data_IF_833643330092
#
_entry.id   IF_833643330092
#
_cell.length_a   1.000
_cell.length_b   1.000
_cell.length_c   1.000
_cell.angle_alpha   90.00
_cell.angle_beta   90.00
_cell.angle_gamma   90.00
#
_symmetry.space_group_name_H-M   'P 1'
#
loop_
_entity.id
_entity.type
_entity.pdbx_description
1 polymer ?
#
# COMPACT_ATOMS: atom_id res chain seq x y z
N UNK A 1 1.45 15.16 13.97
CA UNK A 1 0.08 14.58 13.18
C UNK A 1 0.07 15.80 12.21
N UNK A 2 -0.15 15.55 10.65
CA UNK A 2 0.11 15.77 9.56
C UNK A 2 -0.59 16.59 9.30
N UNK A 3 -1.86 17.04 10.05
CA UNK A 3 -2.09 17.60 9.41
C UNK A 3 -3.17 17.84 7.77
N UNK A 4 -3.53 16.49 7.73
CA UNK A 4 -3.76 16.03 6.43
C UNK A 4 -5.22 15.35 6.77
N UNK A 5 -6.21 15.01 5.80
CA UNK A 5 -7.24 14.68 5.84
C UNK A 5 -7.15 13.07 5.43
N UNK A 6 -6.42 12.36 4.97
CA UNK A 6 -5.67 11.04 4.91
C UNK A 6 -4.45 11.03 4.66
N UNK A 7 -4.37 10.01 6.00
CA UNK A 7 -2.52 9.73 5.87
C UNK A 7 -2.46 8.36 6.03
N UNK A 8 -1.69 7.25 5.65
CA UNK A 8 -1.43 5.50 5.66
C UNK A 8 -0.31 5.72 6.21
N UNK A 9 0.28 4.17 6.43
CA UNK A 9 1.26 4.11 6.26
C UNK A 9 2.15 3.24 5.59
N UNK A 10 3.17 3.02 5.50
CA UNK A 10 3.76 1.74 4.54
C UNK A 10 3.71 0.27 5.00
N UNK A 11 2.41 0.40 4.33
CA UNK A 11 0.93 -1.04 4.52
C UNK A 11 1.58 -2.18 3.50
N UNK A 12 2.55 -3.02 3.68
CA UNK A 12 2.78 -4.53 2.94
C UNK A 12 1.67 -5.37 2.67
N UNK A 13 1.36 -5.70 1.20
CA UNK A 13 0.64 -6.90 1.03
C UNK A 13 1.06 -8.11 1.81
N UNK A 14 -0.16 -8.97 2.14
CA UNK A 14 0.14 -10.44 3.11
C UNK A 14 1.29 -11.68 2.10
N UNK A 15 1.08 -11.43 0.87
CA UNK A 15 1.42 -12.66 0.14
C UNK A 15 2.71 -12.18 -0.50
N UNK A 16 3.84 -12.80 -1.11
CA UNK A 16 4.77 -12.81 -1.53
C UNK A 16 4.38 -11.61 -3.04
N UNK A 17 5.61 -10.95 -3.60
CA UNK A 17 6.27 -10.73 -3.21
C UNK A 17 6.41 -9.53 -1.55
N UNK A 18 5.46 -9.34 -1.07
CA UNK A 18 4.80 -8.55 -0.08
C UNK A 18 5.34 -6.91 -0.17
N UNK A 19 5.15 -6.09 -1.82
CA UNK A 19 5.54 -4.99 -1.94
C UNK A 19 4.25 -4.15 -1.29
N UNK A 20 5.14 -2.91 -0.94
CA UNK A 20 4.22 -2.09 -0.62
C UNK A 20 3.01 -1.13 -0.66
N UNK A 21 1.63 -0.99 -0.64
CA UNK A 21 0.37 -0.94 -1.36
C UNK A 21 0.55 0.46 -1.53
N UNK A 22 1.40 1.13 -1.99
CA UNK A 22 1.49 2.24 -2.73
C UNK A 22 1.09 2.68 -3.96
N UNK A 23 0.16 3.03 -4.66
CA UNK A 23 -0.05 3.29 -6.19
C UNK A 23 -0.10 4.58 -6.71
N UNK A 24 -0.08 5.10 -7.38
CA UNK A 24 0.47 6.21 -8.75
C UNK A 24 -1.11 5.72 -9.97
N UNK A 25 -1.68 6.33 -10.75
CA UNK A 25 -2.75 6.39 -11.50
C UNK A 25 -4.11 5.84 -11.40
N UNK A 26 -4.77 5.35 -12.21
CA UNK A 26 -6.39 4.89 -12.16
C UNK A 26 -6.80 3.90 -12.08
N UNK A 27 -7.90 3.64 -11.85
CA UNK A 27 -8.65 2.31 -11.61
C UNK A 27 -7.59 1.58 -13.34
N UNK A 28 -7.33 0.23 -13.25
CA UNK A 28 -7.05 -0.71 -14.37
C UNK A 28 -5.11 0.12 -14.44
N UNK A 29 -4.85 1.24 -14.35
CA UNK A 29 -3.29 1.93 -14.78
C UNK A 29 -2.46 2.18 -13.60
N UNK A 30 -2.85 1.56 -12.59
CA UNK A 30 -2.04 1.61 -11.34
C UNK A 30 -0.26 1.03 -11.53
N UNK A 31 0.31 1.97 -10.84
CA UNK A 31 1.56 1.39 -11.08
C UNK A 31 2.01 2.08 -9.52
N UNK A 32 2.89 0.54 -9.22
CA UNK A 32 3.76 0.76 -7.89
C UNK A 32 4.33 2.18 -7.52
N UNK A 33 4.57 3.13 -6.97
CA UNK A 33 5.50 3.91 -6.52
C UNK A 33 6.72 3.58 -6.44
N UNK A 34 7.75 3.80 -6.93
CA UNK A 34 9.47 3.56 -6.34
C UNK A 34 9.95 4.67 -6.26
N UNK A 35 11.07 4.62 -5.85
CA UNK A 35 12.20 5.25 -5.57
C UNK A 35 11.95 6.53 -4.75
N UNK A 36 11.40 6.20 -3.79
CA UNK A 36 10.57 7.58 -2.93
C UNK A 36 11.76 7.31 -1.72
N UNK A 37 12.07 8.39 -1.05
CA UNK A 37 12.76 8.75 0.10
C UNK A 37 12.31 8.48 1.44
N UNK A 38 12.79 7.26 2.42
CA UNK A 38 12.37 6.89 3.36
C UNK A 38 12.31 8.01 4.56
N UNK A 39 11.26 8.08 5.75
CA UNK A 39 11.24 9.14 6.58
C UNK A 39 10.34 10.31 6.08
N UNK A 40 9.83 10.40 4.82
CA UNK A 40 8.97 11.65 4.50
C UNK A 40 7.63 11.17 3.76
N UNK A 41 6.77 12.11 3.73
CA UNK A 41 5.49 11.30 3.12
C UNK A 41 5.21 11.66 1.80
N UNK A 42 4.40 10.70 1.03
CA UNK A 42 4.36 10.10 0.13
C UNK A 42 3.39 10.73 -0.60
N UNK A 43 2.51 10.99 -1.56
CA UNK A 43 1.37 11.27 -2.25
C UNK A 43 1.32 10.08 -3.23
N UNK A 44 0.40 9.45 -2.82
CA UNK A 44 -0.19 8.20 -3.74
C UNK A 44 -2.22 8.68 -4.17
N UNK A 45 -1.88 7.86 -5.26
CA UNK A 45 -3.38 7.36 -5.92
C UNK A 45 -4.20 6.60 -4.68
N UNK A 46 -3.78 5.69 -4.83
CA UNK A 46 -4.27 4.62 -3.80
C UNK A 46 -3.09 3.64 -2.84
N UNK A 47 -3.44 3.06 -1.81
CA UNK A 47 -3.30 2.92 -0.90
C UNK A 47 -4.21 1.18 0.22
N UNK A 48 -3.66 0.62 0.41
CA UNK A 48 -4.08 -0.17 1.23
C UNK A 48 -4.47 0.37 2.96
N UNK A 49 -5.40 -0.46 3.23
CA UNK A 49 -6.26 0.26 4.63
C UNK A 49 -5.68 -0.43 5.52
N UNK A 50 -4.94 -1.18 5.41
CA UNK A 50 -4.24 -2.02 7.10
C UNK A 50 -3.84 -1.33 8.07
N UNK A 51 -3.74 -0.01 8.00
CA UNK A 51 -3.16 0.81 8.42
C UNK A 51 -3.45 2.32 8.05
N UNK A 52 -4.19 3.30 8.09
CA UNK A 52 -4.67 4.43 7.35
C UNK A 52 -5.26 4.92 8.71
N UNK A 53 -5.21 6.55 8.64
CA UNK A 53 -5.98 7.90 9.32
C UNK A 53 -6.28 8.02 8.53
N UNK A 54 -8.15 8.55 8.85
CA UNK A 54 -9.09 9.64 8.03
C UNK A 54 -9.32 10.76 9.26
N UNK A 55 -9.56 11.83 8.90
CA UNK A 55 -10.36 12.72 9.12
C UNK A 55 -12.07 12.34 9.26
N UNK A 56 -12.44 12.11 10.23
CA UNK A 56 -14.11 11.53 10.03
C UNK A 56 -14.45 12.85 8.85
N UNK A 57 -14.85 13.90 9.13
CA UNK A 57 -15.48 14.81 7.96
C UNK A 57 -14.93 14.19 6.68
N UNK A 58 -14.30 13.18 5.88
CA UNK A 58 -14.00 12.47 4.83
C UNK A 58 -15.16 11.79 4.61
N UNK A 59 -15.47 10.67 5.80
CA UNK A 59 -16.45 10.07 5.69
C UNK A 59 -18.43 10.70 5.88
N UNK A 60 -18.16 12.13 5.93
CA UNK A 60 -19.25 12.89 6.31
C UNK A 60 -19.72 13.37 4.97
N UNK A 61 -18.97 13.96 4.09
CA UNK A 61 -18.65 14.22 2.81
C UNK A 61 -18.59 13.27 1.97
N UNK A 62 -18.96 12.36 1.73
CA UNK A 62 -18.90 10.89 1.15
C UNK A 62 -19.34 9.93 1.08
N UNK A 63 -20.38 9.97 0.07
CA UNK A 63 -21.55 9.02 0.00
C UNK A 63 -21.16 7.45 0.13
N UNK A 64 -21.93 6.81 1.04
CA UNK A 64 -21.37 5.40 1.76
C UNK A 64 -22.34 4.27 0.40
N UNK A 65 -22.38 3.34 0.07
CA UNK A 65 -20.60 2.50 0.85
C UNK A 65 -19.51 2.66 0.56
N UNK A 66 -18.24 3.36 1.53
CA UNK A 66 -16.93 3.77 1.50
C UNK A 66 -16.51 2.45 0.43
N UNK A 67 -15.67 1.24 1.93
CA UNK A 67 -15.52 -0.02 1.57
C UNK A 67 -16.27 -0.93 1.00
N UNK A 68 -16.57 -1.06 -0.73
CA UNK A 68 -16.70 -2.09 -1.28
C UNK A 68 -16.25 -2.98 -2.50
N UNK A 69 -16.14 -3.88 -2.76
CA UNK A 69 -15.63 -4.79 -3.83
C UNK A 69 -16.52 -3.72 -4.94
N UNK A 70 -15.66 -3.67 -5.82
CA UNK A 70 -16.13 -3.27 -7.53
C UNK A 70 -15.55 -4.19 -8.34
N UNK A 71 -16.98 -4.25 -9.65
CA UNK A 71 -16.28 -5.01 -10.85
C UNK A 71 -14.95 -4.74 -10.86
N UNK A 72 -13.89 -5.81 -12.15
CA UNK A 72 -12.83 -4.91 -12.90
C UNK A 72 -13.34 -4.10 -13.55
N UNK A 73 -13.09 -3.00 -14.51
CA UNK A 73 -13.23 -2.67 -15.30
C UNK A 73 -12.20 -3.16 -16.77
N UNK A 74 -11.53 -4.20 -16.16
CA UNK A 74 -11.08 -4.84 -17.46
C UNK A 74 -11.47 -6.27 -17.20
N UNK A 75 -12.26 -6.13 -18.82
CA UNK A 75 -12.82 -7.45 -19.17
C UNK A 75 -11.79 -8.72 -19.25
N UNK A 76 -10.60 -8.18 -19.44
CA UNK A 76 -10.22 -9.49 -19.48
C UNK A 76 -9.45 -10.40 -17.99
N UNK A 77 -10.10 -9.06 -16.87
CA UNK A 77 -9.48 -9.86 -15.96
C UNK A 77 -10.63 -10.18 -14.79
N UNK A 78 -11.16 -11.44 -14.27
CA UNK A 78 -11.81 -12.00 -13.62
C UNK A 78 -12.08 -11.63 -12.12
N UNK A 79 -11.05 -11.06 -11.79
CA UNK A 79 -10.70 -10.64 -9.96
C UNK A 79 -11.62 -9.01 -10.06
N UNK A 80 -12.55 -9.03 -8.73
CA UNK A 80 -12.58 -7.66 -8.03
C UNK A 80 -12.07 -7.13 -8.08
N UNK A 81 -11.91 -5.62 -8.38
CA UNK A 81 -10.93 -4.40 -7.35
C UNK A 81 -11.34 -4.69 -5.91
N UNK A 82 -10.26 -4.28 -5.11
CA UNK A 82 -10.55 -4.60 -3.50
C UNK A 82 -11.03 -3.12 -3.21
N UNK A 83 -11.63 -3.13 -1.90
CA UNK A 83 -12.63 -2.07 -1.34
C UNK A 83 -11.80 -1.12 -1.06
N UNK A 84 -10.22 -1.31 -0.77
CA UNK A 84 -9.34 -0.18 -0.04
C UNK A 84 -8.84 0.50 -1.15
N UNK A 85 -8.71 0.47 -2.71
CA UNK A 85 -8.24 0.58 -3.84
C UNK A 85 -9.42 1.43 -4.64
N UNK A 86 -10.73 0.56 -4.38
CA UNK A 86 -11.93 1.26 -5.34
C UNK A 86 -12.03 2.72 -4.35
N UNK A 87 -12.11 2.49 -2.85
CA UNK A 87 -12.57 3.68 -2.27
C UNK A 87 -11.17 5.05 -2.25
N UNK A 88 -10.30 4.17 -2.20
CA UNK A 88 -9.40 5.52 -2.57
C UNK A 88 -9.48 6.37 -4.43
N UNK A 89 -9.84 5.39 -5.23
CA UNK A 89 -10.34 6.11 -6.28
C UNK A 89 -11.64 7.08 -6.06
N UNK A 90 -12.80 6.56 -5.26
CA UNK A 90 -13.87 7.73 -5.43
C UNK A 90 -13.20 9.17 -4.57
N UNK A 91 -12.41 8.42 -3.32
CA UNK A 91 -11.81 9.92 -2.73
C UNK A 91 -10.95 10.69 -3.85
N UNK A 92 -10.47 10.86 -4.76
CA UNK A 92 -8.87 11.25 -5.36
C UNK A 92 -10.47 11.74 -6.05
N UNK A 93 -11.74 11.28 -6.88
CA UNK A 93 -12.51 11.88 -8.01
C UNK A 93 -13.43 12.51 -6.74
N UNK A 94 -13.11 12.63 -5.71
CA UNK A 94 -13.88 13.83 -4.72
C UNK A 94 -12.76 15.11 -4.44
N UNK A 95 -11.56 15.18 -4.89
CA UNK A 95 -10.42 16.18 -4.63
C UNK A 95 -10.02 15.85 -3.36
N UNK A 96 -9.77 14.33 -2.98
CA UNK A 96 -8.99 14.61 -1.53
C UNK A 96 -7.26 13.86 -2.02
N UNK A 97 -6.50 14.30 -1.41
CA UNK A 97 -5.19 13.36 -1.30
C UNK A 97 -5.14 12.33 -0.70
N UNK A 98 -4.44 11.71 -1.06
CA UNK A 98 -3.79 10.65 0.00
C UNK A 98 -2.24 10.61 0.02
N UNK A 99 -1.79 10.26 1.23
CA UNK A 99 -0.53 10.65 1.73
C UNK A 99 -0.09 9.52 2.44
N UNK A 100 1.02 8.99 2.02
CA UNK A 100 1.50 7.45 3.20
C UNK A 100 2.94 8.16 3.47
N UNK A 101 2.59 7.97 5.06
CA UNK A 101 4.00 8.32 5.94
C UNK A 101 4.88 7.03 6.23
N UNK A 102 6.23 7.13 5.15
CA UNK A 102 7.06 5.76 5.16
C UNK A 102 8.21 6.04 6.69
N UNK A 103 8.03 7.01 7.76
CA UNK A 103 8.63 6.91 8.58
C UNK A 103 8.15 6.21 9.61
N UNK A 104 7.02 5.78 9.48
CA UNK A 104 6.30 4.91 10.05
C UNK A 104 6.26 3.29 9.81
N UNK A 105 7.06 2.25 10.28
CA UNK A 105 7.15 1.00 9.71
C UNK A 105 5.95 -0.14 10.43
N UNK A 106 4.65 -0.07 9.72
CA UNK A 106 3.52 -0.69 10.45
C UNK A 106 4.08 -2.34 9.35
N UNK A 107 3.91 -3.51 10.91
CA UNK A 107 4.34 -5.08 10.02
C UNK A 107 2.50 -5.41 9.98
N UNK A 108 2.59 -6.21 9.04
CA UNK A 108 1.51 -7.14 8.54
C UNK A 108 1.35 -8.43 9.03
N UNK A 109 0.86 -9.07 10.00
CA UNK A 109 0.87 -10.40 10.65
C UNK A 109 0.39 -11.33 9.63
N UNK A 110 0.88 -12.23 8.57
CA UNK A 110 0.67 -13.64 7.67
C UNK A 110 0.92 -14.65 8.15
N UNK A 111 0.51 -15.63 7.97
CA UNK A 111 0.48 -16.94 8.13
C UNK A 111 1.63 -17.47 7.20
N UNK A 112 2.43 -18.02 7.35
CA UNK A 112 3.49 -19.00 6.22
C UNK A 112 3.83 -20.28 7.31
N UNK A 113 4.08 -21.32 6.64
CA UNK A 113 4.59 -22.68 6.72
C UNK A 113 6.05 -22.44 6.71
N UNK A 114 6.85 -22.90 7.43
CA UNK A 114 8.43 -22.66 7.40
C UNK A 114 9.04 -23.98 6.78
N UNK A 115 9.65 -23.76 6.15
CA UNK A 115 10.44 -25.24 5.08
C UNK A 115 11.74 -24.54 4.94
N UNK A 116 12.19 -25.85 4.48
CA UNK A 116 13.92 -25.46 3.94
C UNK A 116 14.35 -24.11 3.06
N UNK A 117 13.16 -24.39 2.07
CA UNK A 117 13.30 -23.45 0.99
C UNK A 117 13.01 -21.76 2.02
N UNK A 118 12.25 -21.62 2.58
CA UNK A 118 12.27 -20.66 3.78
C UNK A 118 13.44 -20.05 4.46
N UNK A 119 14.37 -21.45 4.71
CA UNK A 119 15.61 -20.88 5.12
C UNK A 119 16.64 -20.55 4.18
N UNK A 120 16.09 -21.35 3.07
CA UNK A 120 17.72 -20.92 1.81
C UNK A 120 17.20 -19.35 1.63
N UNK A 121 16.00 -19.33 0.97
CA UNK A 121 15.43 -17.55 0.84
C UNK A 121 16.02 -16.62 1.76
N UNK A 122 16.26 -16.58 2.92
CA UNK A 122 16.65 -16.16 4.15
C UNK A 122 17.85 -16.04 4.17
N UNK A 123 18.55 -17.12 4.20
CA UNK A 123 20.33 -17.09 4.17
C UNK A 123 20.53 -15.88 2.89
N UNK A 124 19.72 -16.34 1.87
CA UNK A 124 20.03 -15.42 0.41
C UNK A 124 19.92 -14.15 0.80
N UNK A 125 18.90 -13.67 1.04
CA UNK A 125 18.76 -12.28 1.38
C UNK A 125 20.00 -11.78 2.39
N UNK A 126 19.82 -12.01 3.50
CA UNK A 126 21.04 -11.72 4.86
C UNK A 126 22.03 -11.72 3.84
N UNK A 127 22.70 -12.86 2.99
CA UNK A 127 24.16 -12.53 2.50
C UNK A 127 24.05 -10.82 1.41
N UNK A 128 23.23 -11.02 0.83
CA UNK A 128 22.37 -9.99 -0.48
C UNK A 128 22.55 -8.28 1.03
N UNK A 129 22.24 -8.44 1.53
CA UNK A 129 21.69 -7.02 2.31
C UNK A 129 22.72 -7.10 2.90
N UNK A 130 23.75 -7.45 3.42
CA UNK A 130 25.37 -7.84 4.48
C UNK A 130 26.11 -6.92 3.40
N UNK A 131 26.19 -7.45 2.41
CA UNK A 131 26.72 -7.15 1.28
C UNK A 131 26.38 -5.82 0.25
N UNK A 132 25.46 -5.31 0.33
CA UNK A 132 24.77 -3.79 -0.12
C UNK A 132 25.12 -2.54 1.45
N UNK A 133 25.08 -3.11 2.32
CA UNK A 133 25.57 -2.46 3.50
C UNK A 133 27.20 -2.40 3.48
N UNK A 134 27.89 -3.35 2.84
CA UNK A 134 29.40 -3.12 2.79
C UNK A 134 29.91 -2.40 1.84
N UNK A 135 28.62 -1.94 1.01
CA UNK A 135 29.14 -1.39 -0.75
C UNK A 135 28.58 0.10 0.10
N UNK A 136 28.24 0.87 0.35
CA UNK A 136 27.60 1.74 1.11
C UNK A 136 28.43 2.55 2.08
N UNK A 137 29.42 2.04 2.23
CA UNK A 137 30.65 2.63 3.48
C UNK A 137 32.13 2.61 2.83
#
# INVERSE_FOLDING_TARGET
>A
AHNLPIVGTKVHRRYPPFDPIMMKGDMNTYTAVEGWEDGKLVEVDATGTGCLMYDMKVFHNMPGPWFKFRPNPDPDYTGAVGEDIGFSSDLRKAGYEIYVDTSIKCGHLSTMVITEETHWLYNSLTKKRDSLEKKQQ
#
